data_IF_656754865260
#
_entry.id   IF_656754865260
#
_cell.length_a   1.000
_cell.length_b   1.000
_cell.length_c   1.000
_cell.angle_alpha   90.00
_cell.angle_beta   90.00
_cell.angle_gamma   90.00
#
_symmetry.space_group_name_H-M   'P 1'
#
loop_
_entity.id
_entity.type
_entity.pdbx_description
1 polymer ?
#
# COMPACT_ATOMS: atom_id res chain seq x y z
N UNK A 1 -15.17 6.62 -10.06
CA UNK A 1 -13.83 6.87 -9.81
C UNK A 1 -13.26 5.84 -9.12
N UNK A 2 -13.40 5.21 -7.89
CA UNK A 2 -13.00 4.28 -6.95
C UNK A 2 -12.44 2.89 -8.12
N UNK A 3 -13.06 2.42 -9.01
CA UNK A 3 -12.55 1.28 -9.91
C UNK A 3 -11.33 1.56 -10.66
N UNK A 4 -11.67 2.91 -11.28
CA UNK A 4 -10.10 3.30 -11.98
C UNK A 4 -8.97 3.85 -11.37
N UNK A 5 -8.98 4.45 -9.84
CA UNK A 5 -7.95 4.35 -8.90
C UNK A 5 -7.28 2.73 -8.70
N UNK A 6 -8.39 2.24 -8.49
CA UNK A 6 -7.50 0.88 -7.91
C UNK A 6 -7.37 -0.51 -9.45
N UNK A 7 -7.90 0.06 -10.37
CA UNK A 7 -7.38 -0.70 -11.46
C UNK A 7 -6.03 0.04 -11.89
N UNK A 8 -5.69 1.10 -12.37
CA UNK A 8 -4.78 1.70 -12.24
C UNK A 8 -3.27 1.16 -11.19
N UNK A 9 -3.96 1.04 -10.06
CA UNK A 9 -3.03 0.69 -9.29
C UNK A 9 -2.55 -0.49 -9.42
N UNK A 10 -3.56 -1.70 -9.31
CA UNK A 10 -3.81 -2.96 -10.19
C UNK A 10 -2.63 -3.50 -11.14
N UNK A 11 -2.63 -2.03 -12.24
CA UNK A 11 -2.11 -2.30 -13.35
C UNK A 11 -0.52 -2.51 -12.86
N UNK A 12 -0.54 -1.27 -12.19
CA UNK A 12 1.39 -0.65 -11.88
C UNK A 12 1.58 -2.29 -11.05
N UNK A 13 0.86 -2.90 -10.46
CA UNK A 13 1.75 -4.00 -9.66
C UNK A 13 1.75 -5.09 -10.65
N UNK A 14 0.80 -5.26 -11.27
CA UNK A 14 1.12 -6.03 -12.30
C UNK A 14 2.16 -6.26 -13.37
N UNK A 15 2.41 -4.99 -13.94
CA UNK A 15 3.30 -4.48 -14.69
C UNK A 15 4.48 -4.81 -14.05
N UNK A 16 4.95 -4.26 -12.73
CA UNK A 16 6.05 -4.16 -12.27
C UNK A 16 6.34 -5.32 -12.09
N UNK A 17 5.53 -6.58 -11.34
CA UNK A 17 5.84 -7.82 -10.76
C UNK A 17 6.18 -8.54 -12.01
N UNK A 18 5.55 -8.14 -13.29
CA UNK A 18 6.02 -9.24 -14.41
C UNK A 18 7.22 -9.10 -14.84
N UNK A 19 7.66 -7.15 -15.27
CA UNK A 19 9.02 -7.23 -15.64
C UNK A 19 9.99 -7.16 -14.75
N UNK A 20 9.54 -7.36 -13.45
CA UNK A 20 10.72 -7.91 -12.38
C UNK A 20 11.05 -9.60 -12.43
N UNK A 21 9.86 -10.94 -12.38
CA UNK A 21 9.77 -12.22 -12.89
C UNK A 21 10.17 -12.22 -13.96
N UNK A 22 9.82 -12.17 -15.02
CA UNK A 22 10.60 -12.14 -16.60
C UNK A 22 11.79 -11.99 -16.82
N UNK A 23 12.44 -10.93 -16.41
CA UNK A 23 13.90 -10.81 -16.33
C UNK A 23 14.92 -12.07 -16.17
N UNK A 24 14.02 -12.49 -14.60
CA UNK A 24 15.46 -13.49 -14.04
C UNK A 24 15.30 -14.85 -14.79
N UNK A 25 14.52 -15.14 -16.31
CA UNK A 25 14.68 -16.11 -17.45
C UNK A 25 15.77 -15.36 -17.99
N UNK A 26 16.26 -14.47 -18.32
CA UNK A 26 17.65 -13.84 -19.26
C UNK A 26 18.48 -14.13 -18.36
N UNK A 27 20.09 -14.51 -18.31
CA UNK A 27 21.15 -14.66 -18.44
C UNK A 27 21.84 -13.25 -17.93
N UNK A 28 21.94 -13.19 -16.85
CA UNK A 28 22.47 -11.26 -16.67
C UNK A 28 23.60 -11.82 -15.57
N UNK A 29 24.49 -10.77 -14.90
CA UNK A 29 25.58 -10.77 -13.98
C UNK A 29 26.13 -11.78 -13.53
N UNK A 30 25.82 -13.05 -14.49
CA UNK A 30 26.31 -14.41 -14.06
C UNK A 30 25.45 -15.15 -13.58
N UNK A 31 24.14 -14.91 -13.74
CA UNK A 31 22.95 -15.45 -13.00
C UNK A 31 21.73 -15.90 -13.77
N UNK A 32 21.59 -17.18 -13.86
CA UNK A 32 20.00 -17.58 -14.11
C UNK A 32 19.02 -17.75 -13.23
N UNK A 33 17.92 -17.48 -13.13
CA UNK A 33 16.66 -17.48 -12.41
C UNK A 33 17.69 -17.01 -10.82
N UNK A 34 18.61 -16.21 -10.46
CA UNK A 34 19.07 -16.14 -9.06
C UNK A 34 19.99 -16.94 -8.99
N UNK A 35 20.20 -17.82 -9.80
CA UNK A 35 21.44 -19.03 -9.01
C UNK A 35 22.37 -18.05 -10.67
N UNK A 36 23.71 -18.85 -9.54
CA UNK A 36 25.06 -18.09 -10.15
C UNK A 36 25.78 -18.84 -10.65
N UNK A 37 25.76 -19.28 -11.97
CA UNK A 37 26.14 -20.34 -13.11
C UNK A 37 27.52 -19.83 -14.08
N UNK A 38 28.17 -20.63 -14.62
CA UNK A 38 29.35 -20.42 -14.93
C UNK A 38 28.98 -19.99 -16.53
N UNK A 39 29.22 -19.13 -17.27
CA UNK A 39 28.66 -19.03 -18.95
C UNK A 39 28.37 -20.42 -20.12
N UNK A 40 29.49 -21.35 -19.68
CA UNK A 40 29.39 -22.42 -20.14
C UNK A 40 27.93 -23.32 -20.35
N UNK A 41 27.60 -23.40 -18.94
CA UNK A 41 26.18 -24.34 -18.44
C UNK A 41 24.95 -24.03 -19.08
N UNK A 42 25.18 -22.65 -19.69
CA UNK A 42 23.94 -22.15 -20.56
C UNK A 42 23.47 -22.98 -21.96
N UNK A 43 24.42 -23.61 -22.36
CA UNK A 43 24.36 -24.66 -23.39
C UNK A 43 23.52 -25.74 -23.04
N UNK A 44 23.23 -26.59 -21.86
CA UNK A 44 22.99 -27.81 -21.16
C UNK A 44 21.73 -27.65 -21.62
N UNK A 45 20.84 -28.20 -22.19
CA UNK A 45 19.43 -29.13 -22.79
C UNK A 45 18.59 -28.90 -21.57
N UNK A 46 18.98 -29.00 -20.15
CA UNK A 46 18.49 -29.19 -19.54
C UNK A 46 17.67 -27.57 -18.61
N UNK A 47 19.02 -26.81 -18.60
CA UNK A 47 18.56 -25.75 -18.56
C UNK A 47 17.87 -25.00 -19.53
N UNK A 48 17.92 -25.55 -20.61
CA UNK A 48 16.91 -24.45 -21.62
C UNK A 48 15.63 -25.40 -21.22
N UNK A 49 15.28 -26.74 -21.12
CA UNK A 49 13.97 -27.30 -20.63
C UNK A 49 13.42 -26.18 -19.29
N UNK A 50 14.28 -25.68 -18.65
CA UNK A 50 13.76 -25.12 -17.05
C UNK A 50 13.31 -23.50 -18.16
N UNK A 51 14.10 -22.89 -18.48
CA UNK A 51 13.75 -21.61 -19.32
C UNK A 51 12.42 -22.31 -19.81
N UNK A 52 11.87 -22.87 -20.63
CA UNK A 52 10.94 -23.23 -21.32
C UNK A 52 9.81 -23.70 -20.58
N UNK A 53 9.81 -24.26 -20.05
CA UNK A 53 9.17 -24.63 -18.49
C UNK A 53 8.67 -23.24 -18.23
N UNK A 54 9.07 -22.18 -17.34
CA UNK A 54 9.63 -20.84 -17.13
C UNK A 54 8.36 -19.96 -17.73
N UNK A 55 8.93 -19.89 -18.85
CA UNK A 55 8.15 -18.89 -19.84
C UNK A 55 6.48 -19.25 -20.42
N UNK A 56 6.19 -20.59 -20.49
CA UNK A 56 4.92 -20.99 -20.88
C UNK A 56 4.40 -21.34 -19.88
N UNK A 57 4.81 -21.28 -18.50
CA UNK A 57 4.12 -21.13 -16.87
C UNK A 57 3.43 -19.69 -17.00
N UNK A 58 4.96 -19.14 -16.54
CA UNK A 58 5.28 -17.78 -16.38
C UNK A 58 3.90 -16.71 -17.41
N UNK A 59 3.96 -17.21 -18.53
CA UNK A 59 3.10 -16.27 -19.63
C UNK A 59 1.69 -16.62 -19.23
N UNK A 60 1.20 -17.60 -18.85
CA UNK A 60 0.10 -18.53 -18.47
C UNK A 60 -0.33 -17.84 -16.99
N UNK A 61 0.54 -17.83 -16.22
CA UNK A 61 0.07 -16.95 -14.69
C UNK A 61 -0.44 -15.44 -15.21
N UNK A 62 0.90 -15.15 -16.22
CA UNK A 62 0.45 -13.96 -16.59
C UNK A 62 -1.07 -13.60 -17.07
N UNK A 63 -1.37 -14.33 -17.98
CA UNK A 63 -2.46 -14.09 -18.97
C UNK A 63 -3.95 -14.31 -18.12
N UNK A 64 -3.71 -15.28 -17.06
CA UNK A 64 -5.25 -15.45 -16.17
C UNK A 64 -5.38 -14.55 -15.00
N UNK A 65 -3.91 -13.73 -14.41
CA UNK A 65 -4.05 -12.71 -13.85
C UNK A 65 -4.34 -11.58 -14.23
N UNK A 66 -4.27 -11.38 -15.72
CA UNK A 66 -4.86 -10.37 -16.27
C UNK A 66 -6.49 -10.46 -16.85
N UNK A 67 -7.02 -11.70 -16.91
CA UNK A 67 -8.28 -12.31 -17.54
C UNK A 67 -9.03 -11.84 -15.88
N UNK A 68 -8.46 -11.98 -14.60
CA UNK A 68 -8.56 -11.73 -13.77
C UNK A 68 -9.37 -10.34 -13.25
N UNK A 69 -8.88 -9.31 -13.96
CA UNK A 69 -9.25 -7.77 -13.87
C UNK A 69 -10.55 -8.07 -14.77
N UNK A 70 -11.18 -8.91 -15.19
CA UNK A 70 -12.69 -8.77 -16.10
C UNK A 70 -13.58 -9.06 -14.94
N UNK A 71 -13.55 -9.64 -14.09
CA UNK A 71 -14.70 -9.72 -12.65
C UNK A 71 -14.62 -8.76 -12.22
N UNK A 72 -13.33 -8.03 -11.92
CA UNK A 72 -12.93 -6.67 -10.92
C UNK A 72 -13.62 -5.45 -11.67
N UNK A 73 -14.04 -5.12 -13.07
CA UNK A 73 -14.58 -4.29 -13.70
C UNK A 73 -15.89 -4.63 -13.34
N UNK A 74 -16.64 -6.25 -13.74
CA UNK A 74 -17.66 -5.95 -13.45
C UNK A 74 -18.15 -5.61 -12.55
N UNK A 75 -17.20 -6.02 -11.02
CA UNK A 75 -17.98 -5.58 -9.94
C UNK A 75 -18.16 -4.55 -9.99
N UNK A 76 -18.04 -3.27 -10.88
CA UNK A 76 -18.27 -1.86 -10.29
C UNK A 76 -19.56 -1.51 -9.60
N UNK A 77 -20.50 -1.93 -9.69
CA UNK A 77 -22.00 -2.15 -9.36
C UNK A 77 -22.18 -2.35 -7.64
N UNK A 78 -21.53 -3.17 -7.03
CA UNK A 78 -21.15 -3.59 -6.13
C UNK A 78 -19.86 -3.47 -5.36
N UNK A 79 -19.25 -2.42 -5.00
CA UNK A 79 -18.26 -1.50 -4.44
C UNK A 79 -17.41 -2.36 -3.49
N UNK A 80 -18.66 -2.88 -1.95
CA UNK A 80 -17.89 -3.70 -1.22
C UNK A 80 -17.64 -4.94 -1.86
N UNK A 81 -17.68 -5.81 -2.70
CA UNK A 81 -17.36 -6.82 -3.18
C UNK A 81 -16.35 -6.63 -4.22
N UNK A 82 -16.33 -5.66 -5.03
CA UNK A 82 -14.91 -5.15 -5.69
C UNK A 82 -13.84 -5.12 -4.75
N UNK A 83 -13.63 -4.45 -3.88
CA UNK A 83 -12.80 -3.94 -3.12
C UNK A 83 -12.24 -4.99 -2.31
N UNK A 84 -12.89 -5.85 -1.70
CA UNK A 84 -12.76 -7.32 -1.72
C UNK A 84 -12.02 -7.78 -2.67
N UNK A 85 -12.39 -8.26 -3.75
CA UNK A 85 -12.21 -8.82 -4.88
C UNK A 85 -10.48 -8.77 -5.57
N UNK A 86 -10.75 -6.97 -5.38
CA UNK A 86 -9.18 -6.54 -5.38
C UNK A 86 -8.17 -6.99 -4.53
N UNK A 87 -8.10 -6.57 -3.19
CA UNK A 87 -7.50 -7.57 -2.27
C UNK A 87 -6.83 -8.76 -2.28
N UNK A 88 -7.57 -9.77 -3.01
CA UNK A 88 -7.37 -11.19 -2.88
C UNK A 88 -7.04 -11.00 -4.06
N UNK A 89 -7.10 -10.94 -5.16
CA UNK A 89 -6.58 -10.65 -6.27
C UNK A 89 -5.52 -10.31 -6.12
N UNK A 90 -4.63 -9.13 -5.37
CA UNK A 90 -3.45 -8.61 -5.58
C UNK A 90 -2.54 -9.89 -4.83
N UNK A 91 -2.91 -10.32 -3.84
CA UNK A 91 -2.42 -11.22 -3.03
C UNK A 91 -2.49 -12.71 -4.42
N UNK A 92 -3.36 -13.08 -4.25
CA UNK A 92 -3.17 -14.22 -6.01
C UNK A 92 -2.42 -13.62 -6.90
N UNK A 93 -2.12 -12.25 -7.22
CA UNK A 93 -1.22 -12.01 -8.45
C UNK A 93 0.30 -12.18 -8.18
N UNK A 94 0.80 -11.98 -6.62
CA UNK A 94 2.04 -12.42 -6.10
C UNK A 94 1.96 -13.73 -6.08
N UNK A 95 1.42 -14.63 -5.78
CA UNK A 95 1.82 -15.63 -5.69
C UNK A 95 2.00 -16.56 -6.89
N UNK A 96 0.97 -16.21 -7.66
CA UNK A 96 0.94 -16.79 -9.39
C UNK A 96 2.13 -16.47 -10.18
N UNK A 97 2.39 -15.40 -9.86
CA UNK A 97 4.03 -14.66 -10.72
C UNK A 97 5.07 -15.41 -9.81
N UNK A 98 5.15 -15.47 -8.64
CA UNK A 98 6.21 -15.54 -8.13
C UNK A 98 6.36 -17.32 -8.15
N UNK A 99 5.17 -17.96 -8.12
CA UNK A 99 5.36 -19.68 -8.00
C UNK A 99 6.32 -20.45 -8.93
N UNK A 100 5.87 -19.93 -10.63
CA UNK A 100 7.06 -20.39 -11.29
C UNK A 100 8.45 -19.87 -11.53
N UNK A 101 8.81 -18.98 -11.11
CA UNK A 101 9.91 -18.22 -10.21
C UNK A 101 10.71 -19.27 -9.15
N UNK A 102 10.25 -19.57 -8.22
CA UNK A 102 10.19 -20.40 -7.27
C UNK A 102 10.76 -21.78 -7.99
N UNK A 103 9.74 -22.34 -9.06
CA UNK A 103 10.25 -23.77 -9.02
C UNK A 103 11.30 -23.45 -9.95
N UNK A 104 11.63 -22.42 -11.08
CA UNK A 104 12.79 -22.71 -11.86
C UNK A 104 14.26 -22.66 -11.19
N UNK A 105 14.38 -21.58 -10.57
CA UNK A 105 15.10 -21.27 -8.77
C UNK A 105 15.63 -22.64 -8.50
N UNK A 106 14.77 -23.42 -8.21
CA UNK A 106 14.98 -24.56 -7.37
C UNK A 106 15.25 -25.63 -8.24
N UNK A 107 15.04 -25.42 -9.75
CA UNK A 107 15.24 -26.52 -10.92
C UNK A 107 16.76 -26.25 -11.19
N UNK A 108 16.88 -25.15 -11.16
CA UNK A 108 17.94 -24.19 -11.86
C UNK A 108 19.48 -25.04 -10.82
N UNK A 109 19.17 -24.92 -9.33
CA UNK A 109 19.86 -25.19 -8.06
C UNK A 109 20.22 -26.54 -8.04
N UNK A 110 19.91 -27.29 -8.26
CA UNK A 110 19.65 -28.63 -8.54
C UNK A 110 20.42 -29.39 -9.27
N UNK A 111 20.46 -28.93 -11.10
CA UNK A 111 21.13 -28.79 -11.63
C UNK A 111 22.78 -28.50 -11.71
N UNK A 112 22.89 -27.10 -10.96
CA UNK A 112 23.75 -26.79 -10.50
C UNK A 112 24.64 -28.20 -9.51
N UNK A 113 24.11 -28.43 -8.51
CA UNK A 113 24.53 -28.99 -7.54
C UNK A 113 25.11 -30.95 -8.46
N UNK A 114 24.25 -31.50 -9.31
CA UNK A 114 24.27 -32.30 -10.16
C UNK A 114 25.51 -32.38 -11.23
N UNK A 115 26.09 -31.15 -11.80
CA UNK A 115 27.12 -30.83 -12.77
C UNK A 115 28.31 -30.16 -11.97
N UNK A 116 28.02 -29.99 -11.06
CA UNK A 116 28.58 -28.90 -9.92
C UNK A 116 29.27 -27.55 -10.44
N UNK A 117 28.06 -26.49 -11.28
CA UNK A 117 28.36 -25.23 -12.12
C UNK A 117 28.96 -24.56 -10.76
N UNK A 118 29.91 -24.80 -9.69
CA UNK A 118 30.01 -23.64 -8.81
C UNK A 118 31.14 -22.41 -9.21
N UNK A 119 30.62 -21.48 -9.01
CA UNK A 119 31.74 -20.75 -9.38
C UNK A 119 32.13 -19.84 -8.39
N UNK A 120 33.65 -19.40 -8.01
CA UNK A 120 34.45 -18.49 -7.49
C UNK A 120 34.57 -19.06 -5.58
N UNK A 121 34.50 -18.65 -4.83
CA UNK A 121 34.94 -19.14 -3.46
C UNK A 121 33.21 -19.07 -2.73
N UNK A 122 33.18 -20.17 -2.23
CA UNK A 122 32.11 -20.86 -1.46
C UNK A 122 32.03 -20.54 -0.06
N UNK A 123 30.66 -19.72 0.31
CA UNK A 123 30.37 -19.50 1.61
C UNK A 123 31.36 -18.44 2.28
N UNK A 124 32.12 -17.58 1.79
CA UNK A 124 32.85 -16.45 2.22
C UNK A 124 32.02 -15.01 2.20
N UNK A 125 31.71 -14.76 3.42
CA UNK A 125 31.76 -13.37 3.79
C UNK A 125 32.28 -12.00 3.32
N UNK A 126 32.64 -11.25 2.57
CA UNK A 126 33.52 -10.89 2.87
C UNK A 126 33.40 -9.27 3.07
N UNK A 127 34.04 -8.44 3.46
CA UNK A 127 33.71 -7.34 4.49
C UNK A 127 34.68 -6.08 3.99
N UNK A 128 34.91 -4.96 3.25
CA UNK A 128 35.60 -4.03 3.08
C UNK A 128 35.52 -2.61 4.28
N UNK A 129 36.07 -3.28 5.54
CA UNK A 129 36.45 -2.34 6.37
C UNK A 129 36.09 -0.93 6.08
N UNK A 130 36.69 -0.19 5.39
CA UNK A 130 37.26 1.18 4.93
C UNK A 130 35.97 1.42 4.23
N UNK A 131 35.14 0.35 3.18
CA UNK A 131 33.63 0.46 2.66
C UNK A 131 32.78 0.81 4.11
N UNK A 132 32.84 -0.02 5.08
CA UNK A 132 31.83 -0.07 6.22
C UNK A 132 32.01 1.71 6.89
N UNK A 133 33.11 2.39 6.86
CA UNK A 133 33.19 3.22 7.88
C UNK A 133 32.78 4.54 6.80
N UNK A 134 33.06 4.40 5.22
CA UNK A 134 32.61 5.38 4.36
C UNK A 134 31.34 5.58 3.68
N UNK A 135 30.77 4.77 3.27
CA UNK A 135 29.48 4.32 2.59
C UNK A 135 28.35 5.45 3.09
N UNK A 136 28.25 6.08 4.53
CA UNK A 136 27.69 6.90 4.47
C UNK A 136 27.83 8.35 4.49
N UNK A 137 28.81 8.62 3.74
CA UNK A 137 30.07 10.26 3.85
C UNK A 137 28.58 11.02 2.92
N UNK A 138 28.39 10.31 1.42
CA UNK A 138 27.53 11.11 0.74
C UNK A 138 25.75 10.83 1.10
N UNK A 139 25.81 10.33 2.09
CA UNK A 139 24.14 10.23 2.23
C UNK A 139 23.47 11.87 2.20
N UNK A 140 22.16 11.96 2.42
CA UNK A 140 21.87 13.16 2.56
C UNK A 140 21.49 13.28 3.95
N UNK A 141 22.14 15.02 4.37
CA UNK A 141 22.05 14.84 6.09
C UNK A 141 20.41 14.48 6.54
N UNK A 142 20.33 14.14 7.57
CA UNK A 142 19.07 13.86 8.30
C UNK A 142 18.64 15.23 8.85
N UNK A 143 19.13 16.26 9.13
CA UNK A 143 18.53 17.52 8.69
C UNK A 143 18.11 17.75 7.85
N UNK A 144 17.80 17.63 7.05
CA UNK A 144 17.04 17.82 5.76
C UNK A 144 15.53 17.50 6.37
N UNK A 145 15.47 16.42 7.29
CA UNK A 145 14.15 16.05 7.28
C UNK A 145 13.47 16.79 8.26
N UNK A 146 14.05 18.34 8.67
CA UNK A 146 13.28 18.98 8.85
C UNK A 146 12.44 19.59 8.38
N UNK A 147 12.65 19.96 7.26
CA UNK A 147 11.51 20.40 6.12
C UNK A 147 10.32 19.92 5.78
N UNK A 148 10.10 18.26 5.32
CA UNK A 148 9.04 17.53 5.59
C UNK A 148 8.01 17.49 6.97
N UNK A 149 9.31 17.62 8.04
CA UNK A 149 8.34 17.59 9.58
C UNK A 149 7.31 19.11 9.50
N UNK A 150 8.89 20.23 9.24
CA UNK A 150 7.92 21.07 9.11
C UNK A 150 6.96 21.58 8.33
N UNK A 151 6.85 21.14 7.58
CA UNK A 151 5.21 21.14 6.74
C UNK A 151 4.18 20.00 7.05
N UNK A 152 4.48 19.07 7.64
CA UNK A 152 3.75 18.56 8.33
C UNK A 152 2.89 18.74 9.58
N UNK A 153 3.78 19.64 10.47
CA UNK A 153 3.43 20.35 11.85
C UNK A 153 3.23 21.39 11.81
N UNK A 154 3.47 21.99 10.47
CA UNK A 154 2.77 23.60 10.28
C UNK A 154 0.77 22.99 9.71
N UNK A 155 0.62 21.95 8.80
CA UNK A 155 -0.31 21.49 8.73
C UNK A 155 -1.28 21.29 9.65
N UNK A 156 -0.25 20.29 10.47
CA UNK A 156 -1.61 19.64 12.07
C UNK A 156 -1.90 20.93 12.36
N UNK A 157 -0.71 22.15 12.69
CA UNK A 157 -0.91 22.91 13.96
C UNK A 157 -2.49 24.16 13.43
N UNK A 158 -2.15 24.53 12.21
CA UNK A 158 -3.38 24.81 11.66
C UNK A 158 -4.67 23.68 11.54
N UNK A 159 -5.10 22.83 11.13
CA UNK A 159 -5.94 22.21 11.61
C UNK A 159 -6.81 21.66 13.00
N UNK A 160 -5.60 21.54 13.63
CA UNK A 160 -6.07 22.21 15.29
C UNK A 160 -6.55 23.13 15.67
N UNK A 161 -5.88 24.20 15.48
CA UNK A 161 -6.46 25.60 15.32
C UNK A 161 -7.98 25.81 15.00
N UNK A 162 -8.20 25.14 14.05
CA UNK A 162 -9.18 25.79 12.41
C UNK A 162 -10.73 24.63 13.14
N UNK A 163 -10.04 23.47 14.48
CA UNK A 163 -11.02 22.89 14.48
C UNK A 163 -11.58 21.61 13.36
N UNK A 164 -10.29 21.76 12.64
CA UNK A 164 -10.61 20.93 11.02
C UNK A 164 -11.35 19.39 11.20
N UNK A 165 -12.45 19.07 10.53
CA UNK A 165 -13.07 18.01 10.21
C UNK A 165 -12.32 16.94 10.04
N UNK A 166 -11.35 17.01 8.60
CA UNK A 166 -10.04 16.21 8.42
C UNK A 166 -8.84 16.00 8.83
N UNK A 167 -8.99 16.16 10.40
CA UNK A 167 -7.60 15.94 11.01
C UNK A 167 -6.80 14.93 10.94
N UNK A 168 -7.74 13.72 9.63
CA UNK A 168 -6.96 12.25 9.85
C UNK A 168 -5.98 12.50 8.78
N UNK A 169 -6.48 13.51 8.06
CA UNK A 169 -5.69 13.63 6.55
C UNK A 169 -4.48 14.23 6.80
N UNK A 170 -4.59 15.61 7.69
CA UNK A 170 -3.42 16.15 8.27
C UNK A 170 -2.49 16.02 8.92
N UNK A 171 -2.69 14.70 9.77
CA UNK A 171 -2.00 13.50 10.39
C UNK A 171 -1.12 12.81 9.74
N UNK A 172 -1.50 12.40 8.39
CA UNK A 172 -0.97 11.28 7.50
C UNK A 172 0.13 11.60 6.90
N UNK A 173 0.44 12.95 6.97
CA UNK A 173 1.99 13.36 6.21
C UNK A 173 2.88 13.27 7.28
N UNK A 174 2.59 13.35 8.50
CA UNK A 174 3.18 13.55 9.76
C UNK A 174 3.63 11.97 9.85
N UNK A 175 2.94 10.89 10.11
CA UNK A 175 3.18 9.54 9.79
C UNK A 175 4.08 8.91 8.96
N UNK A 176 4.00 9.67 7.52
CA UNK A 176 4.39 8.93 6.57
C UNK A 176 5.54 9.74 6.66
N UNK A 177 5.79 10.80 7.00
CA UNK A 177 7.17 11.74 7.01
C UNK A 177 8.16 11.12 7.96
N UNK A 178 7.83 10.90 9.69
CA UNK A 178 8.55 9.68 10.15
C UNK A 178 8.58 8.37 10.07
N UNK A 179 7.48 7.54 8.66
CA UNK A 179 8.26 6.56 8.28
C UNK A 179 9.32 6.60 7.19
N UNK A 180 9.00 7.27 6.21
CA UNK A 180 10.28 7.32 5.81
C UNK A 180 11.71 8.11 6.13
N UNK A 181 11.61 8.79 7.27
CA UNK A 181 12.96 8.97 8.40
C UNK A 181 13.13 7.91 8.62
N UNK A 182 12.13 7.15 9.70
CA UNK A 182 12.73 5.60 9.94
C UNK A 182 13.48 5.01 9.11
N UNK A 183 12.54 4.97 7.90
CA UNK A 183 13.50 3.88 6.50
C UNK A 183 14.99 4.48 6.49
N UNK A 184 15.21 5.58 6.32
CA UNK A 184 16.28 6.40 6.37
C UNK A 184 17.34 5.92 6.87
N UNK A 185 17.12 6.04 8.65
CA UNK A 185 17.83 5.89 9.76
C UNK A 185 18.60 4.35 9.42
N UNK A 186 17.45 3.51 9.01
CA UNK A 186 17.76 2.25 8.90
C UNK A 186 18.24 2.01 8.01
N UNK A 187 18.20 2.25 6.91
CA UNK A 187 19.09 2.12 5.78
C UNK A 187 20.35 2.64 5.87
N UNK A 188 20.83 3.42 6.02
CA UNK A 188 22.46 3.61 6.75
C UNK A 188 23.20 2.93 7.70
N UNK A 189 22.20 1.67 8.18
CA UNK A 189 22.70 0.60 9.23
C UNK A 189 22.99 -0.67 8.15
N UNK A 190 22.46 -0.90 6.89
CA UNK A 190 22.43 -1.75 6.36
C UNK A 190 23.95 -2.29 5.89
N UNK A 191 24.84 -3.74 5.92
CA UNK A 191 25.97 -3.52 5.44
C UNK A 191 26.51 -3.50 3.82
N UNK A 192 27.32 -2.98 4.17
CA UNK A 192 27.96 -2.15 2.53
C UNK A 192 28.07 -3.43 1.94
N UNK A 193 27.60 -3.91 0.25
CA UNK A 193 28.19 -4.49 -0.57
C UNK A 193 29.52 -4.59 -1.13
N UNK A 194 30.40 -5.63 -0.94
CA UNK A 194 31.41 -5.80 -1.59
C UNK A 194 31.53 -6.48 -2.93
N UNK A 195 31.83 -5.41 -4.09
CA UNK A 195 31.80 -5.59 -5.35
C UNK A 195 33.11 -6.27 -5.90
N UNK A 196 34.00 -5.59 -5.42
CA UNK A 196 35.15 -6.19 -6.23
C UNK A 196 36.31 -6.00 -5.25
N UNK A 197 37.49 -6.63 -5.42
CA UNK A 197 38.57 -6.71 -4.79
C UNK A 197 39.19 -5.28 -4.91
N UNK A 198 39.11 -4.31 -5.93
CA UNK A 198 39.31 -2.80 -5.35
C UNK A 198 38.54 -2.61 -4.71
N UNK A 199 39.01 -1.82 -3.32
CA UNK A 199 38.46 -1.15 -2.37
C UNK A 199 37.77 0.65 -2.85
N UNK A 200 38.32 1.18 -3.53
CA UNK A 200 37.90 2.48 -4.18
C UNK A 200 36.47 1.87 -4.98
N UNK A 201 36.49 1.43 -6.03
CA UNK A 201 35.05 1.07 -6.65
C UNK A 201 34.00 0.58 -6.01
N UNK A 202 34.71 0.11 -4.82
CA UNK A 202 33.31 -0.94 -3.81
C UNK A 202 32.98 0.83 -3.08
N UNK A 203 33.84 1.79 -2.57
CA UNK A 203 33.51 2.98 -1.91
C UNK A 203 32.75 3.96 -2.58
N UNK A 204 32.56 4.10 -4.07
CA UNK A 204 32.18 4.84 -5.21
C UNK A 204 31.00 4.36 -5.47
N UNK A 205 30.53 2.48 -5.54
CA UNK A 205 29.36 2.13 -5.99
C UNK A 205 28.52 2.28 -4.27
N UNK A 206 29.04 1.79 -3.32
CA UNK A 206 28.19 1.94 -2.09
C UNK A 206 27.92 3.55 -1.42
N UNK A 207 28.81 4.69 -1.96
CA UNK A 207 28.78 6.34 -1.83
C UNK A 207 27.07 6.62 -2.31
N UNK A 208 27.58 6.21 -4.24
CA UNK A 208 26.57 6.57 -4.85
C UNK A 208 24.84 5.57 -4.92
N UNK A 209 24.80 4.60 -4.06
CA UNK A 209 23.66 3.89 -3.13
C UNK A 209 23.40 4.45 -2.53
N UNK A 210 23.36 4.75 -1.34
CA UNK A 210 23.64 5.22 -0.30
C UNK A 210 23.04 6.69 -0.30
N UNK A 211 23.62 7.86 -1.41
CA UNK A 211 23.66 9.19 -1.75
C UNK A 211 21.92 9.00 -2.98
N UNK A 212 21.37 8.08 -3.35
CA UNK A 212 20.46 7.97 -4.27
C UNK A 212 19.17 7.84 -3.39
N UNK A 213 19.34 6.92 -3.07
CA UNK A 213 18.41 6.45 -1.86
C UNK A 213 17.96 6.85 -0.46
N UNK A 214 19.11 7.67 0.01
CA UNK A 214 19.09 8.88 0.93
C UNK A 214 17.61 10.20 0.83
N UNK A 215 18.59 10.62 -0.38
CA UNK A 215 17.42 11.69 -1.46
C UNK A 215 16.55 11.26 -2.09
N UNK A 216 16.49 9.58 -2.26
CA UNK A 216 14.67 8.93 -2.70
C UNK A 216 13.83 9.20 -1.49
N UNK A 217 14.00 8.89 -0.55
CA UNK A 217 13.24 8.74 0.55
C UNK A 217 13.11 10.07 1.21
N UNK A 218 14.11 11.19 1.60
CA UNK A 218 13.46 12.78 1.66
C UNK A 218 12.63 13.17 0.64
N UNK A 219 12.85 13.12 -0.34
CA UNK A 219 12.35 13.14 -1.89
C UNK A 219 10.46 12.83 -1.51
N UNK A 220 10.88 11.47 -0.96
CA UNK A 220 9.45 11.09 -0.71
C UNK A 220 8.20 11.66 0.11
N UNK A 221 9.45 11.84 1.36
CA UNK A 221 8.41 12.36 2.22
C UNK A 221 8.21 13.74 1.79
N UNK A 222 8.81 14.73 1.45
CA UNK A 222 8.49 16.06 0.81
C UNK A 222 7.13 15.87 -0.02
N UNK A 223 7.01 14.72 -1.05
CA UNK A 223 6.06 14.79 -2.13
C UNK A 223 4.66 14.20 -1.49
N UNK A 224 4.71 13.14 -0.73
CA UNK A 224 3.91 12.64 0.38
C UNK A 224 3.07 14.00 0.96
N UNK A 225 3.85 14.91 1.59
CA UNK A 225 3.11 16.07 2.18
C UNK A 225 2.75 17.27 1.31
N UNK A 226 3.51 16.83 0.06
CA UNK A 226 2.10 18.06 -1.13
C UNK A 226 1.34 17.40 -1.35
N UNK A 227 1.26 16.07 -1.48
CA UNK A 227 -0.04 14.47 -1.50
C UNK A 227 -0.90 15.08 -0.73
N UNK A 228 -0.73 15.17 0.31
CA UNK A 228 -1.78 15.28 1.57
C UNK A 228 -2.20 16.72 1.65
N UNK A 229 -1.47 17.63 1.48
CA UNK A 229 -1.97 19.18 1.05
C UNK A 229 -2.85 19.47 -0.17
N UNK A 230 -3.03 18.58 -1.27
CA UNK A 230 -3.75 18.61 -2.14
C UNK A 230 -4.74 18.02 -1.93
N UNK A 231 -4.96 16.35 -1.49
CA UNK A 231 -6.15 15.98 -0.51
C UNK A 231 -6.73 16.50 0.48
N UNK A 232 -6.13 17.59 0.90
CA UNK A 232 -7.00 18.54 1.63
C UNK A 232 -7.42 19.36 0.81
N UNK A 233 -6.78 20.11 0.33
CA UNK A 233 -7.86 20.70 -0.66
C UNK A 233 -9.12 20.71 -1.48
N UNK A 234 -9.24 19.40 -2.31
CA UNK A 234 -9.79 18.72 -2.79
C UNK A 234 -10.71 18.70 -1.90
N UNK A 235 -10.93 18.00 -0.45
CA UNK A 235 -11.39 17.42 0.78
C UNK A 235 -12.50 18.90 0.69
N UNK A 236 -11.70 19.69 1.00
CA UNK A 236 -12.70 21.01 1.11
C UNK A 236 -13.01 21.67 0.36
N UNK A 237 -13.03 21.78 -0.90
CA UNK A 237 -13.56 22.03 -2.09
C UNK A 237 -14.44 21.53 -2.87
N UNK A 238 -14.67 20.39 -2.62
CA UNK A 238 -15.08 19.52 -3.51
C UNK A 238 -16.42 19.06 -4.17
N UNK A 239 -16.63 19.11 -5.37
CA UNK A 239 -17.47 19.65 -6.39
C UNK A 239 -17.93 17.96 -7.39
N UNK A 240 -18.68 18.09 -7.57
CA UNK A 240 -18.30 17.04 -8.67
C UNK A 240 -18.03 17.38 -9.94
N UNK A 241 -18.04 18.54 -10.43
CA UNK A 241 -16.96 19.45 -11.44
C UNK A 241 -15.49 19.19 -11.07
N UNK A 242 -15.36 18.71 -10.20
CA UNK A 242 -13.43 18.18 -9.79
C UNK A 242 -13.26 16.96 -9.48
N UNK A 243 -14.51 16.51 -10.08
CA UNK A 243 -14.38 14.67 -10.04
C UNK A 243 -12.98 14.32 -10.95
N UNK A 244 -12.68 14.75 -12.08
CA UNK A 244 -11.26 14.87 -12.92
C UNK A 244 -10.00 15.08 -12.55
N UNK A 245 -10.03 16.14 -11.54
CA UNK A 245 -8.53 16.74 -10.73
C UNK A 245 -8.15 15.87 -9.79
N UNK A 246 -9.75 15.01 -9.19
CA UNK A 246 -9.10 14.23 -8.34
C UNK A 246 -8.43 12.95 -8.51
N UNK A 247 -9.50 12.42 -9.74
CA UNK A 247 -8.75 11.28 -10.15
C UNK A 247 -7.04 11.77 -10.88
N UNK A 248 -7.02 12.63 -11.47
CA UNK A 248 -5.60 12.91 -11.70
C UNK A 248 -4.60 13.10 -10.64
N UNK A 249 -4.90 13.90 -9.61
CA UNK A 249 -3.79 13.77 -8.26
C UNK A 249 -3.78 12.43 -7.83
N UNK A 250 -4.56 11.94 -7.51
CA UNK A 250 -4.33 10.03 -6.77
C UNK A 250 -3.73 9.59 -7.97
N UNK A 251 -3.52 9.61 -9.42
CA UNK A 251 -3.10 8.83 -10.28
C UNK A 251 -1.95 9.31 -10.45
N UNK A 252 -1.21 10.62 -10.48
CA UNK A 252 0.01 11.03 -10.55
C UNK A 252 0.37 11.07 -8.74
N UNK A 253 -0.37 11.34 -7.96
CA UNK A 253 0.90 10.42 -6.49
C UNK A 253 0.92 8.73 -6.43
N UNK A 254 0.17 8.43 -7.55
CA UNK A 254 0.71 7.05 -7.11
C UNK A 254 1.76 6.81 -8.41
N UNK A 255 2.03 7.01 -9.35
CA UNK A 255 2.96 7.29 -10.34
C UNK A 255 4.19 7.95 -9.97
N UNK A 256 4.26 8.62 -9.66
CA UNK A 256 5.41 9.63 -9.31
C UNK A 256 6.09 9.25 -8.26
N UNK A 257 5.61 8.03 -7.03
CA UNK A 257 6.62 7.91 -6.04
C UNK A 257 7.23 5.82 -6.75
N UNK A 258 6.59 5.46 -7.98
CA UNK A 258 6.53 4.38 -8.72
C UNK A 258 7.98 4.86 -9.46
N UNK A 259 7.42 5.81 -10.34
CA UNK A 259 8.39 6.36 -11.28
C UNK A 259 10.06 6.67 -10.57
N UNK A 260 9.74 7.39 -9.35
CA UNK A 260 11.04 7.75 -8.41
C UNK A 260 11.82 6.52 -7.82
N UNK A 261 11.35 5.49 -7.45
CA UNK A 261 12.27 4.42 -7.01
C UNK A 261 12.36 3.88 -8.44
N UNK A 262 12.20 3.57 -10.05
CA UNK A 262 12.66 3.05 -10.82
C UNK A 262 13.52 3.80 -11.03
N UNK A 263 13.84 4.76 -11.29
CA UNK A 263 14.82 5.89 -11.82
C UNK A 263 16.03 5.66 -11.15
N UNK A 264 15.60 5.97 -9.62
CA UNK A 264 16.63 5.72 -8.85
C UNK A 264 17.43 4.53 -8.93
N UNK A 265 17.03 3.29 -9.00
CA UNK A 265 17.63 2.10 -9.30
C UNK A 265 18.21 1.86 -10.11
N UNK A 266 17.01 2.30 -11.48
CA UNK A 266 17.95 1.87 -12.88
C UNK A 266 19.17 2.90 -12.85
N UNK A 267 19.33 4.02 -12.31
CA UNK A 267 20.59 5.23 -11.98
C UNK A 267 21.85 4.47 -11.48
N UNK A 268 21.57 3.64 -10.32
CA UNK A 268 22.17 2.89 -9.34
C UNK A 268 22.75 1.54 -10.06
N UNK A 269 21.96 0.86 -10.75
CA UNK A 269 22.59 -0.46 -11.47
C UNK A 269 23.30 0.08 -12.37
N UNK A 270 23.12 1.26 -13.43
CA UNK A 270 23.44 1.54 -14.80
C UNK A 270 25.03 1.80 -14.07
N UNK A 271 25.17 2.35 -13.16
CA UNK A 271 26.65 2.97 -12.44
C UNK A 271 26.49 1.44 -12.09
N UNK A 272 26.26 0.83 -12.09
CA UNK A 272 27.23 -0.49 -11.11
C UNK A 272 27.52 -0.98 -12.40
N UNK A 273 26.76 -1.18 -13.65
CA UNK A 273 27.74 -1.45 -15.00
C UNK A 273 28.60 -1.39 -15.48
N UNK A 274 29.03 0.52 -15.73
CA UNK A 274 29.45 0.73 -15.73
C UNK A 274 31.03 0.43 -15.45
N UNK A 275 30.93 0.74 -13.96
CA UNK A 275 32.27 0.63 -12.91
C UNK A 275 32.82 -0.44 -13.01
N UNK A 276 31.42 -1.52 -12.90
CA UNK A 276 32.33 -2.88 -13.02
C UNK A 276 32.91 -3.53 -14.09
N UNK A 277 32.53 -2.91 -15.69
CA UNK A 277 32.93 -3.65 -16.44
C UNK A 277 34.18 -2.66 -17.08
N UNK A 278 34.78 -1.96 -16.27
CA UNK A 278 36.15 -1.34 -15.88
C UNK A 278 37.14 -1.80 -15.13
N UNK A 279 36.58 -2.81 -14.11
CA UNK A 279 38.06 -2.71 -13.06
C UNK A 279 38.29 -3.74 -12.82
N UNK A 280 38.05 -5.29 -13.98
CA UNK A 280 38.62 -6.25 -14.13
C UNK A 280 38.44 -7.16 -12.99
N UNK A 281 38.47 -6.95 -11.93
CA UNK A 281 38.83 -7.45 -10.19
C UNK A 281 37.40 -8.16 -10.06
N UNK A 282 36.00 -8.06 -10.61
CA UNK A 282 35.02 -8.51 -10.06
C UNK A 282 35.10 -9.89 -9.07
N UNK A 283 34.38 -9.88 -7.87
CA UNK A 283 34.48 -11.00 -7.24
C UNK A 283 33.03 -11.57 -7.82
N UNK A 284 32.91 -12.97 -8.02
CA UNK A 284 32.42 -13.97 -8.39
C UNK A 284 32.00 -15.17 -6.87
N UNK A 285 30.45 -14.33 -6.25
CA UNK A 285 30.75 -15.45 -4.49
C UNK A 285 29.80 -16.15 -5.12
N UNK A 286 29.78 -17.60 -4.24
CA UNK A 286 28.79 -18.77 -4.58
C UNK A 286 27.66 -18.93 -3.45
N UNK A 287 27.35 -17.95 -3.03
CA UNK A 287 26.35 -18.14 -1.73
C UNK A 287 24.76 -18.81 -2.09
N UNK A 288 24.41 -18.95 -3.39
CA UNK A 288 23.30 -19.70 -3.91
C UNK A 288 22.36 -20.24 -2.67
N UNK A 289 23.19 -20.86 -1.55
CA UNK A 289 22.79 -22.15 -0.70
C UNK A 289 21.63 -21.37 0.42
N UNK A 290 22.55 -19.83 1.07
CA UNK A 290 21.32 -19.33 1.59
C UNK A 290 20.26 -18.52 0.63
N UNK A 291 20.10 -18.82 -0.09
CA UNK A 291 18.81 -17.85 -1.22
C UNK A 291 17.51 -18.79 -1.12
N UNK A 292 16.72 -18.61 0.11
CA UNK A 292 15.68 -19.57 0.18
C UNK A 292 14.83 -18.94 -1.14
N UNK A 293 14.37 -19.77 -1.99
CA UNK A 293 13.45 -19.28 -3.22
C UNK A 293 13.69 -18.51 -4.24
N UNK A 294 15.16 -18.24 -4.20
CA UNK A 294 15.80 -17.14 -5.08
C UNK A 294 15.51 -15.61 -4.66
N UNK A 295 14.64 -15.25 -3.91
CA UNK A 295 14.36 -14.15 -3.50
C UNK A 295 14.95 -13.73 -1.81
N UNK A 296 14.48 -14.89 -0.83
CA UNK A 296 14.26 -14.68 0.76
C UNK A 296 16.20 -14.58 0.94
N UNK A 297 16.20 -14.51 1.71
CA UNK A 297 18.22 -14.74 2.36
C UNK A 297 17.64 -15.49 3.82
N UNK A 298 18.47 -16.63 3.90
CA UNK A 298 18.91 -17.37 5.17
C UNK A 298 20.16 -17.82 5.19
N UNK A 299 20.28 -17.38 6.20
CA UNK A 299 22.18 -17.69 6.70
C UNK A 299 22.25 -17.58 8.12
N UNK A 300 22.28 -18.61 8.61
CA UNK A 300 22.55 -18.31 10.11
C UNK A 300 23.95 -17.86 10.67
N UNK A 301 24.68 -18.19 9.51
CA UNK A 301 26.56 -17.54 10.28
C UNK A 301 26.31 -15.87 9.70
N UNK A 302 24.97 -15.15 9.16
CA UNK A 302 25.43 -13.85 8.98
C UNK A 302 24.06 -13.28 10.03
N UNK A 303 24.72 -12.41 11.35
CA UNK A 303 23.61 -11.88 11.99
C UNK A 303 23.05 -10.53 11.46
N UNK A 304 23.07 -10.42 10.26
CA UNK A 304 22.32 -9.30 9.67
C UNK A 304 20.59 -9.41 9.76
N UNK A 305 20.19 -8.86 10.02
CA UNK A 305 18.55 -8.36 10.17
C UNK A 305 18.31 -8.20 8.08
N UNK A 306 19.02 -7.48 8.05
CA UNK A 306 18.57 -6.96 6.22
C UNK A 306 19.53 -6.73 5.79
N UNK A 307 19.35 -7.82 4.29
CA UNK A 307 20.54 -7.94 3.53
C UNK A 307 20.13 -7.41 2.29
N UNK A 308 20.72 -6.43 1.48
CA UNK A 308 20.88 -6.15 -0.16
C UNK A 308 20.05 -7.23 -0.81
N UNK A 309 19.06 -7.20 -2.09
CA UNK A 309 18.83 -8.57 -2.65
C UNK A 309 19.82 -8.36 -3.54
N UNK A 310 19.93 -9.53 -4.13
CA UNK A 310 20.78 -10.52 -4.94
C UNK A 310 20.21 -9.75 -6.25
N UNK A 311 18.54 -10.46 -6.40
CA UNK A 311 17.77 -9.91 -7.76
C UNK A 311 17.09 -8.87 -7.39
N UNK A 312 16.34 -8.37 -8.68
CA UNK A 312 15.60 -6.46 -8.27
C UNK A 312 16.10 -5.85 -7.28
N UNK A 313 15.19 -4.81 -6.85
CA UNK A 313 15.24 -3.83 -6.19
C UNK A 313 15.06 -4.09 -4.67
N UNK A 314 15.96 -3.32 -3.95
CA UNK A 314 16.02 -2.90 -2.45
C UNK A 314 16.45 -4.09 -1.51
N UNK A 315 15.65 -4.42 0.19
CA UNK A 315 16.56 -5.08 0.39
C UNK A 315 15.59 -6.81 1.06
N UNK A 316 16.17 -7.46 1.32
CA UNK A 316 15.77 -8.42 1.73
C UNK A 316 15.62 -8.91 3.29
N UNK A 317 15.03 -9.54 4.20
CA UNK A 317 15.28 -10.28 5.42
C UNK A 317 16.03 -11.37 5.70
N UNK A 318 16.76 -11.92 6.63
CA UNK A 318 17.40 -12.72 7.00
C UNK A 318 16.81 -13.40 7.48
N UNK A 319 16.32 -14.24 7.07
CA UNK A 319 14.89 -15.55 7.70
C UNK A 319 15.56 -16.46 9.28
N UNK A 320 17.21 -16.44 8.80
CA UNK A 320 17.65 -17.13 9.86
C UNK A 320 17.35 -16.38 11.11
N UNK A 321 17.61 -15.33 11.31
CA UNK A 321 17.37 -14.45 12.56
C UNK A 321 16.47 -14.34 13.19
N UNK A 322 16.02 -14.25 14.78
CA UNK A 322 14.68 -14.29 15.52
C UNK A 322 13.79 -13.32 15.25
N UNK A 323 14.81 -12.02 14.76
CA UNK A 323 14.32 -10.60 14.31
C UNK A 323 13.77 -10.86 13.03
N UNK A 324 14.62 -11.51 12.11
CA UNK A 324 13.88 -11.41 10.91
C UNK A 324 11.97 -12.47 10.64
N UNK A 325 12.83 -13.60 11.46
CA UNK A 325 11.13 -14.13 11.29
C UNK A 325 10.17 -13.20 11.73
N UNK A 326 10.54 -12.93 12.53
CA UNK A 326 9.11 -11.91 13.54
C UNK A 326 8.48 -11.07 12.90
N UNK A 327 9.61 -9.87 11.85
CA UNK A 327 9.22 -9.18 10.84
C UNK A 327 8.86 -9.80 9.54
N UNK A 328 8.77 -11.02 9.10
CA UNK A 328 7.52 -11.75 7.89
C UNK A 328 6.64 -11.96 8.20
N UNK A 329 6.99 -13.30 9.51
CA UNK A 329 5.33 -13.24 9.89
C UNK A 329 4.71 -12.86 10.64
N UNK A 330 5.12 -11.60 11.24
CA UNK A 330 4.23 -10.62 11.75
C UNK A 330 3.43 -9.88 10.60
N UNK A 331 4.15 -9.54 9.83
CA UNK A 331 3.60 -8.39 8.52
C UNK A 331 2.57 -9.58 7.53
N UNK A 332 3.20 -10.83 7.42
CA UNK A 332 2.17 -11.57 6.73
C UNK A 332 0.91 -11.52 7.69
N UNK A 333 0.70 -11.95 9.10
CA UNK A 333 -0.09 -11.77 9.42
C UNK A 333 -0.73 -10.34 10.05
N UNK A 334 0.03 -9.46 9.86
CA UNK A 334 -0.50 -7.64 10.11
C UNK A 334 -1.53 -7.41 8.69
N UNK A 335 -1.02 -8.25 7.51
CA UNK A 335 -1.56 -7.95 6.22
C UNK A 335 -2.63 -8.71 6.24
N UNK A 336 -2.76 -9.89 6.67
CA UNK A 336 -4.02 -10.69 6.77
C UNK A 336 -4.89 -10.47 7.53
N UNK A 337 -4.83 -9.81 8.76
CA UNK A 337 -5.42 -9.72 9.64
C UNK A 337 -6.28 -8.39 8.88
N UNK A 338 -5.64 -7.52 8.46
CA UNK A 338 -6.21 -6.32 7.60
C UNK A 338 -7.43 -6.38 6.74
N UNK A 339 -6.92 -7.56 5.72
CA UNK A 339 -7.42 -8.07 4.79
C UNK A 339 -9.25 -8.34 5.35
N UNK A 340 -8.84 -9.36 6.56
CA UNK A 340 -9.85 -10.28 6.64
C UNK A 340 -10.95 -9.22 7.72
N UNK A 341 -10.36 -7.93 8.33
CA UNK A 341 -10.76 -7.31 8.88
C UNK A 341 -11.55 -6.33 8.17
N UNK A 342 -10.89 -5.41 7.09
CA UNK A 342 -11.29 -4.66 6.29
C UNK A 342 -12.86 -5.59 5.24
N UNK A 343 -12.57 -7.08 4.85
CA UNK A 343 -13.52 -7.43 4.15
C UNK A 343 -15.14 -8.07 4.91
N UNK A 344 -14.56 -8.20 6.26
CA UNK A 344 -15.73 -8.39 7.75
C UNK A 344 -16.74 -6.95 7.42
N UNK A 345 -15.82 -6.01 7.76
CA UNK A 345 -16.37 -4.86 8.19
C UNK A 345 -17.55 -4.37 6.79
N UNK A 346 -16.97 -4.46 5.56
CA UNK A 346 -17.25 -4.49 4.49
C UNK A 346 -18.58 -4.95 4.14
N UNK A 347 -18.58 -6.22 4.42
CA UNK A 347 -19.33 -7.44 4.25
C UNK A 347 -20.85 -6.76 5.33
N UNK A 348 -20.43 -6.77 6.50
CA UNK A 348 -21.65 -6.29 7.55
C UNK A 348 -21.96 -5.28 7.44
N UNK A 349 -21.49 -3.95 6.69
CA UNK A 349 -22.01 -2.57 6.21
C UNK A 349 -23.20 -3.09 5.28
N UNK A 350 -22.57 -4.01 3.73
CA UNK A 350 -23.67 -4.28 3.11
C UNK A 350 -25.24 -4.85 3.34
N UNK A 351 -24.61 -5.71 4.79
CA UNK A 351 -25.95 -6.54 4.99
C UNK A 351 -27.07 -6.25 6.50
N UNK A 352 -25.88 -4.93 6.39
CA UNK A 352 -26.60 -4.42 7.57
C UNK A 352 -27.45 -3.11 7.28
N UNK A 353 -28.96 -2.92 7.61
CA UNK A 353 -29.13 -2.02 8.00
C UNK A 353 -29.58 -0.81 9.12
N UNK A 354 -29.51 0.23 9.27
CA UNK A 354 -29.78 1.07 10.66
C UNK A 354 -31.17 0.96 10.50
N UNK A 355 -31.03 0.71 12.12
CA UNK A 355 -32.80 0.88 12.52
C UNK A 355 -32.91 1.85 13.95
N UNK A 356 -33.99 2.43 13.73
CA UNK A 356 -34.40 2.89 14.84
C UNK A 356 -35.26 2.84 15.81
N UNK A 357 -35.11 2.74 16.77
CA UNK A 357 -35.86 2.44 17.54
C UNK A 357 -35.89 3.25 18.99
N UNK A 358 -37.40 3.18 19.67
CA UNK A 358 -37.43 4.09 20.96
C UNK A 358 -37.30 3.22 21.91
N UNK A 359 -36.89 3.23 22.94
CA UNK A 359 -36.27 2.55 24.15
C UNK A 359 -37.30 3.17 25.47
N UNK A 360 -37.44 2.15 26.97
CA UNK A 360 -38.21 2.18 27.69
C UNK A 360 -38.28 3.28 28.19
N UNK A 361 -36.73 4.14 28.18
CA UNK A 361 -36.70 5.06 29.25
C UNK A 361 -36.55 6.57 28.43
N UNK A 362 -37.80 6.40 27.16
CA UNK A 362 -37.83 7.30 26.53
C UNK A 362 -36.58 7.98 25.74
N UNK A 363 -35.50 7.27 25.34
CA UNK A 363 -34.68 7.67 24.26
C UNK A 363 -35.01 7.08 22.81
N UNK A 364 -34.39 7.92 22.16
CA UNK A 364 -34.09 7.39 20.48
C UNK A 364 -32.67 6.41 20.35
N UNK A 365 -32.89 5.52 19.81
CA UNK A 365 -31.59 4.48 19.64
C UNK A 365 -31.50 4.61 18.33
N UNK A 366 -30.54 4.84 17.27
CA UNK A 366 -30.32 4.55 15.84
C UNK A 366 -29.11 3.39 15.96
N UNK A 367 -29.53 2.20 15.98
CA UNK A 367 -28.24 0.94 16.00
C UNK A 367 -28.61 1.01 14.19
N UNK A 368 -26.59 1.22 14.66
CA UNK A 368 -25.57 0.76 13.26
C UNK A 368 -24.65 0.33 13.36
N UNK A 369 -23.57 -0.45 12.59
CA UNK A 369 -22.30 -0.82 13.23
C UNK A 369 -21.45 0.35 12.94
N UNK A 370 -20.29 0.52 14.33
CA UNK A 370 -19.87 1.79 14.16
C UNK A 370 -19.86 3.04 14.26
N UNK A 371 -21.03 3.13 13.84
CA UNK A 371 -22.16 4.77 14.39
C UNK A 371 -22.95 5.06 14.54
N UNK A 372 -23.40 3.94 15.25
CA UNK A 372 -24.76 4.17 16.14
C UNK A 372 -24.67 5.56 17.11
N UNK A 373 -26.05 5.59 17.20
CA UNK A 373 -26.25 7.47 17.85
C UNK A 373 -28.19 6.97 18.97
N UNK A 374 -27.24 7.65 20.07
CA UNK A 374 -28.62 7.79 21.16
C UNK A 374 -28.66 8.98 21.92
N UNK A 375 -30.00 9.67 21.79
CA UNK A 375 -30.58 10.90 22.29
C UNK A 375 -31.77 10.43 22.99
N UNK A 376 -32.46 11.71 23.79
CA UNK A 376 -33.28 11.53 25.21
C UNK A 376 -34.52 12.06 23.90
N UNK A 377 -35.58 11.86 23.54
CA UNK A 377 -37.03 12.47 23.38
C UNK A 377 -36.81 13.94 23.46
N UNK A 378 -36.87 14.52 24.78
CA UNK A 378 -37.50 15.56 25.10
C UNK A 378 -35.71 16.52 24.68
N UNK A 379 -34.61 16.04 24.23
CA UNK A 379 -33.44 16.64 23.40
C UNK A 379 -34.08 17.27 21.70
N UNK A 380 -35.26 16.48 21.07
CA UNK A 380 -35.83 16.84 20.35
C UNK A 380 -36.25 18.18 19.85
N UNK A 381 -35.87 19.37 19.42
CA UNK A 381 -36.09 20.68 19.10
C UNK A 381 -36.98 20.85 18.15
N UNK A 382 -36.84 19.71 16.90
CA UNK A 382 -37.74 19.72 15.82
C UNK A 382 -37.54 18.72 14.96
N UNK A 383 -38.98 18.13 14.66
CA UNK A 383 -39.47 16.94 13.99
C UNK A 383 -40.37 16.85 12.95
N UNK A 384 -39.45 16.62 11.68
CA UNK A 384 -40.33 17.11 10.40
C UNK A 384 -39.87 15.78 9.38
N UNK A 385 -41.06 15.84 8.53
CA UNK A 385 -40.66 15.06 6.88
C UNK A 385 -39.94 15.69 6.10
N UNK A 386 -38.85 15.61 5.38
CA UNK A 386 -38.82 16.21 4.30
C UNK A 386 -38.59 15.15 3.07
N UNK A 387 -38.36 15.46 2.07
CA UNK A 387 -38.33 15.05 0.55
C UNK A 387 -37.14 15.01 0.10
N UNK A 388 -36.36 16.13 0.61
CA UNK A 388 -34.89 15.61 0.03
C UNK A 388 -33.59 15.96 1.80
N UNK A 389 -32.77 15.60 1.37
CA UNK A 389 -31.89 15.85 2.24
C UNK A 389 -31.04 17.01 1.81
N UNK A 390 -30.48 18.21 2.19
CA UNK A 390 -30.19 19.37 1.94
C UNK A 390 -28.38 19.10 1.02
N UNK A 391 -28.42 19.18 -0.17
CA UNK A 391 -27.05 19.15 -0.71
C UNK A 391 -26.45 19.66 -1.06
N UNK A 392 -24.93 19.28 -1.08
CA UNK A 392 -23.79 19.25 -0.58
C UNK A 392 -23.56 19.65 0.36
N UNK A 393 -22.11 19.06 1.29
CA UNK A 393 -21.57 18.96 2.08
C UNK A 393 -20.68 18.02 2.43
N UNK A 394 -19.89 17.41 2.95
CA UNK A 394 -18.51 16.39 3.53
C UNK A 394 -18.91 15.13 4.37
N UNK A 395 -18.31 14.27 3.55
CA UNK A 395 -18.52 13.02 4.53
C UNK A 395 -16.83 13.28 6.03
N UNK A 396 -17.77 13.21 6.90
CA UNK A 396 -16.52 13.35 8.00
C UNK A 396 -15.67 12.07 8.29
N UNK A 397 -16.72 11.20 8.67
CA UNK A 397 -16.41 9.65 8.97
C UNK A 397 -17.87 8.84 8.95
N UNK A 398 -17.58 7.93 8.34
CA UNK A 398 -18.60 6.95 7.60
C UNK A 398 -18.69 6.62 6.60
N UNK A 399 -20.14 6.19 5.85
CA UNK A 399 -20.00 5.32 4.50
C UNK A 399 -20.93 6.06 3.64
N UNK A 400 -20.19 6.73 3.10
CA UNK A 400 -21.43 7.42 1.33
C UNK A 400 -20.95 6.52 0.15
N UNK A 401 -22.14 5.96 -0.21
CA UNK A 401 -21.85 5.03 -1.66
C UNK A 401 -23.39 5.50 -2.52
N UNK A 402 -23.28 5.57 -3.35
CA UNK A 402 -24.42 5.58 -4.78
C UNK A 402 -25.54 5.18 -3.60
N UNK A 403 -25.66 4.09 -3.05
CA UNK A 403 -27.26 3.92 -2.45
C UNK A 403 -27.40 4.54 -1.05
N UNK A 404 -26.62 4.39 -0.24
CA UNK A 404 -26.78 5.04 0.97
C UNK A 404 -25.72 5.74 1.54
N UNK A 405 -25.85 6.92 2.85
CA UNK A 405 -25.39 7.96 3.67
C UNK A 405 -25.58 7.02 4.84
N UNK A 406 -24.49 6.95 5.52
CA UNK A 406 -24.17 6.27 6.75
C UNK A 406 -23.60 6.96 7.72
N UNK A 407 -23.21 7.74 8.56
CA UNK A 407 -22.68 7.98 9.51
C UNK A 407 -22.40 9.56 9.87
N UNK A 408 -21.57 9.94 10.19
CA UNK A 408 -21.00 11.39 10.65
C UNK A 408 -20.56 12.47 9.13
N UNK A 409 -21.50 13.79 9.37
CA UNK A 409 -21.18 14.56 7.58
C UNK A 409 -21.58 15.79 8.32
N UNK A 410 -20.69 16.61 7.46
CA UNK A 410 -20.82 18.38 7.98
C UNK A 410 -21.53 19.33 6.40
N UNK A 411 -22.71 18.93 6.58
CA UNK A 411 -23.90 19.75 5.49
C UNK A 411 -23.54 21.12 5.10
N UNK A 412 -23.86 21.30 4.69
CA UNK A 412 -23.40 22.82 4.07
C UNK A 412 -24.05 24.04 4.60
N UNK A 413 -25.49 24.07 5.19
CA UNK A 413 -26.55 24.75 5.61
C UNK A 413 -26.54 24.51 6.88
N UNK A 414 -26.93 23.23 7.20
CA UNK A 414 -27.19 22.35 8.70
C UNK A 414 -26.15 22.31 9.70
N UNK A 415 -24.24 22.88 8.89
CA UNK A 415 -23.77 22.68 9.94
C UNK A 415 -23.24 20.92 9.85
N UNK A 416 -23.12 20.33 11.59
CA UNK A 416 -23.05 18.95 12.19
C UNK A 416 -24.07 18.38 11.65
N UNK A 417 -23.89 17.11 11.06
CA UNK A 417 -24.78 16.22 11.09
C UNK A 417 -24.61 15.01 10.98
N UNK A 418 -26.02 14.03 10.91
CA UNK A 418 -25.59 12.36 11.09
C UNK A 418 -26.83 12.34 9.75
N UNK A 419 -26.46 11.31 9.27
CA UNK A 419 -27.19 10.48 8.08
C UNK A 419 -27.42 8.91 8.60
N UNK A 420 -28.74 8.44 8.27
CA UNK A 420 -28.36 7.08 8.00
C UNK A 420 -29.59 6.89 6.92
N UNK A 421 -29.51 6.95 5.71
CA UNK A 421 -29.98 7.57 4.73
C UNK A 421 -30.17 6.46 3.24
N UNK A 422 -31.48 5.63 3.14
CA UNK A 422 -30.86 5.64 1.53
C UNK A 422 -31.21 6.84 0.56
N UNK A 423 -30.55 6.83 -0.28
CA UNK A 423 -30.43 7.74 -1.40
C UNK A 423 -31.39 8.04 -2.07
N UNK A 424 -32.02 9.21 -2.98
CA UNK A 424 -33.01 9.37 -3.66
C UNK A 424 -34.40 8.35 -3.22
N UNK A 425 -34.29 8.14 -2.00
CA UNK A 425 -35.62 7.19 -0.97
C UNK A 425 -36.24 8.24 0.01
N UNK A 426 -37.31 8.92 -0.84
CA UNK A 426 -38.61 9.85 -0.03
C UNK A 426 -39.28 8.80 1.01
N UNK A 427 -39.96 9.56 1.91
CA UNK A 427 -39.69 10.69 3.13
C UNK A 427 -38.43 10.17 3.73
N UNK A 428 -37.68 11.34 4.39
CA UNK A 428 -36.73 11.10 5.53
C UNK A 428 -37.18 12.03 6.73
N UNK A 429 -37.06 11.47 7.42
CA UNK A 429 -37.32 12.10 8.95
C UNK A 429 -36.13 12.92 9.53
N UNK A 430 -36.35 14.45 9.44
CA UNK A 430 -34.89 15.22 10.03
C UNK A 430 -35.83 15.88 11.43
N UNK A 431 -34.87 15.80 11.85
CA UNK A 431 -34.72 15.22 13.60
C UNK A 431 -33.43 16.62 14.15
N UNK A 432 -33.88 17.90 14.33
CA UNK A 432 -32.43 18.67 15.33
C UNK A 432 -33.11 18.35 16.77
N UNK A 433 -31.62 18.77 16.94
CA UNK A 433 -31.02 18.88 18.29
C UNK A 433 -30.46 19.68 18.86
N UNK A 434 -29.70 20.31 19.31
CA UNK A 434 -28.83 21.20 19.97
C UNK A 434 -28.19 21.35 19.32
N UNK A 435 -27.00 20.84 19.22
CA UNK A 435 -25.63 21.13 18.02
C UNK A 435 -25.92 19.99 16.60
N UNK A 436 -26.75 19.12 16.60
CA UNK A 436 -26.83 18.42 15.14
C UNK A 436 -28.16 17.73 14.75
N UNK A 437 -27.61 17.96 13.54
CA UNK A 437 -29.38 17.34 12.63
C UNK A 437 -28.78 16.08 12.39
N UNK A 438 -30.15 15.00 12.34
CA UNK A 438 -30.17 13.70 12.00
C UNK A 438 -31.18 13.94 10.80
N UNK A 439 -30.54 13.01 9.88
CA UNK A 439 -31.45 12.19 8.74
C UNK A 439 -31.40 10.70 9.10
N UNK A 440 -32.96 10.29 8.48
CA UNK A 440 -32.80 8.79 8.87
C UNK A 440 -34.35 8.71 8.05
N UNK A 441 -34.00 7.21 7.00
CA UNK A 441 -35.42 6.63 6.48
C UNK A 441 -34.71 5.21 6.26
N UNK A 442 -35.82 4.71 6.44
CA UNK A 442 -36.20 3.12 5.88
C UNK A 442 -36.29 3.19 4.22
N UNK A 443 -35.96 1.88 4.12
CA UNK A 443 -35.72 1.02 2.52
C UNK A 443 -37.27 1.69 2.19
N UNK A 444 -38.30 1.04 2.71
CA UNK A 444 -39.47 1.22 2.40
C UNK A 444 -40.35 2.62 3.11
N UNK A 445 -40.73 3.57 2.34
CA UNK A 445 -41.29 4.95 2.59
C UNK A 445 -42.73 5.07 3.40
N UNK A 446 -43.43 3.92 3.49
CA UNK A 446 -44.41 3.58 4.59
C UNK A 446 -43.75 3.49 5.90
N UNK A 447 -42.81 2.47 5.96
CA UNK A 447 -42.14 1.98 7.22
C UNK A 447 -41.10 3.51 8.03
N UNK A 448 -41.12 4.31 6.92
CA UNK A 448 -40.09 5.73 7.68
C UNK A 448 -41.50 6.70 8.03
N UNK A 449 -42.39 6.75 7.70
CA UNK A 449 -43.78 7.46 7.42
C UNK A 449 -44.18 6.87 9.10
N UNK A 450 -44.49 5.33 9.85
CA UNK A 450 -45.08 4.95 11.03
C UNK A 450 -43.74 5.29 11.62
N UNK A 451 -42.28 5.27 11.65
CA UNK A 451 -41.61 5.69 12.63
C UNK A 451 -41.54 7.29 12.97
N UNK A 452 -42.27 8.15 12.01
CA UNK A 452 -42.47 9.06 11.89
C UNK A 452 -43.15 9.62 13.15
N UNK A 453 -44.55 9.28 12.75
CA UNK A 453 -45.92 9.46 13.90
C UNK A 453 -45.71 8.27 15.21
N UNK A 454 -44.72 7.51 15.46
CA UNK A 454 -44.61 6.94 16.53
C UNK A 454 -43.41 7.85 17.12
N UNK A 455 -42.89 8.65 17.06
CA UNK A 455 -42.05 9.51 17.35
C UNK A 455 -42.59 10.89 17.70
N UNK A 456 -43.48 11.01 16.70
CA UNK A 456 -44.71 12.73 17.38
C UNK A 456 -45.51 12.26 18.69
N UNK A 457 -45.67 11.21 18.22
CA UNK A 457 -46.96 10.14 19.26
C UNK A 457 -45.93 10.60 21.02
N UNK A 458 -44.94 10.13 21.30
CA UNK A 458 -43.56 10.37 22.28
C UNK A 458 -43.68 11.67 22.85
N UNK A 459 -43.42 12.32 21.62
CA UNK A 459 -43.19 13.75 22.02
C UNK A 459 -44.80 14.82 22.59
N UNK A 460 -45.91 13.95 22.70
CA UNK A 460 -47.34 14.41 22.86
C UNK A 460 -47.74 15.78 22.10
N UNK A 461 -47.33 15.12 20.64
CA UNK A 461 -47.72 15.62 19.63
C UNK A 461 -48.53 15.21 18.36
#
# INVERSE_FOLDING_TARGET
>A
MLTILLLFSAMICYIALLATYKQQAKYQNGMLFAVTLPGGALEHADLQHVRARFDKSFSKAGLWMGIGLIPFVILYAWIPYQVIYFLVWLCALVLAVVAPFRRAFRDTLALKREHEWFVGNKRVILSDLRVAQLKNKRSASLWLYLIPFAMAIGMLLWAVRSEDPFFGVTTGGLVLTALFLFISLYMRRIKSKVYSMNSEVNIILNQARRRTISYLWLWMAIAENIHFLLIYILLVNGNAGMDGLWIAVILLFTAIPAGSIYYAYHKIHALEQEVLAQDGKVIYTDDDEYWANGFTYHNPHDKSIFVPKRVGMGATINTATRVGKCIIWGTAGIIAALIIGVSFMLVRSEITSPTLSITSDQRVDIRYPMYSYEFGIDDIKELTLADTVPSGGVKTNGEATGKYSRGKFRLKELGKSRLYIFKNNPPYIRIKLDDVYIFYNEKEPLLTRQIFEQLQKQMGK
#
